data_IF_852296880017
#
_entry.id   IF_852296880017
#
_cell.length_a   1.000
_cell.length_b   1.000
_cell.length_c   1.000
_cell.angle_alpha   90.00
_cell.angle_beta   90.00
_cell.angle_gamma   90.00
#
_symmetry.space_group_name_H-M   'P 1'
#
loop_
_entity.id
_entity.type
_entity.pdbx_description
1 polymer ?
#
# COMPACT_ATOMS: atom_id res chain seq x y z
N UNK A 1 15.94 7.89 14.14
CA UNK A 1 16.84 7.39 15.16
C UNK A 1 18.02 8.31 15.39
N UNK A 2 19.07 7.77 16.01
CA UNK A 2 20.27 8.56 16.30
C UNK A 2 20.80 9.22 15.02
N UNK A 3 21.73 10.16 15.19
CA UNK A 3 22.31 10.87 14.07
C UNK A 3 23.21 9.94 13.25
N UNK A 4 22.75 9.59 12.06
CA UNK A 4 23.52 8.71 11.19
C UNK A 4 23.34 9.03 9.72
N UNK A 5 22.16 8.72 9.19
CA UNK A 5 21.86 8.97 7.78
C UNK A 5 20.39 9.34 7.59
N UNK A 6 20.14 10.47 6.94
CA UNK A 6 18.78 10.92 6.69
C UNK A 6 18.58 11.27 5.23
N UNK A 7 17.33 11.51 4.85
CA UNK A 7 17.03 11.86 3.46
C UNK A 7 15.62 11.45 3.07
N UNK A 8 15.10 12.10 2.01
CA UNK A 8 13.75 11.81 1.50
C UNK A 8 13.65 10.45 0.84
N UNK A 9 12.44 9.88 0.86
CA UNK A 9 12.22 8.56 0.27
C UNK A 9 11.33 8.67 -0.97
N UNK A 10 11.96 8.74 -2.13
CA UNK A 10 11.24 8.84 -3.39
C UNK A 10 10.66 7.50 -3.81
N UNK A 11 9.44 7.51 -4.34
CA UNK A 11 8.80 6.28 -4.79
C UNK A 11 9.22 5.92 -6.21
N UNK A 12 10.08 4.92 -6.32
CA UNK A 12 10.56 4.47 -7.63
C UNK A 12 9.42 3.89 -8.45
N UNK A 13 8.75 2.89 -7.91
CA UNK A 13 7.63 2.25 -8.60
C UNK A 13 6.35 2.34 -7.79
N UNK A 14 5.55 3.38 -8.05
CA UNK A 14 4.28 3.61 -7.35
C UNK A 14 3.22 2.57 -7.72
N UNK A 15 2.01 2.77 -7.23
CA UNK A 15 0.90 1.85 -7.51
C UNK A 15 0.26 2.16 -8.86
N UNK A 16 -0.61 1.27 -9.32
CA UNK A 16 -1.29 1.46 -10.60
C UNK A 16 -2.68 0.84 -10.55
N UNK A 17 -3.57 1.38 -11.39
CA UNK A 17 -4.95 0.88 -11.45
C UNK A 17 -4.98 -0.64 -11.64
N UNK A 18 -5.66 -1.33 -10.73
CA UNK A 18 -5.76 -2.78 -10.80
C UNK A 18 -7.20 -3.22 -11.00
N UNK A 19 -7.42 -4.10 -11.96
CA UNK A 19 -8.76 -4.60 -12.25
C UNK A 19 -8.90 -6.06 -11.83
N UNK A 20 -9.62 -6.29 -10.73
CA UNK A 20 -9.84 -7.64 -10.22
C UNK A 20 -11.31 -7.87 -9.90
N UNK A 21 -11.63 -9.09 -9.48
CA UNK A 21 -13.00 -9.45 -9.14
C UNK A 21 -13.15 -9.70 -7.64
N UNK A 22 -14.36 -9.53 -7.13
CA UNK A 22 -14.63 -9.73 -5.71
C UNK A 22 -14.30 -11.16 -5.28
N UNK A 23 -13.36 -11.28 -4.35
CA UNK A 23 -12.97 -12.59 -3.87
C UNK A 23 -11.75 -13.13 -4.58
N UNK A 24 -10.75 -12.27 -4.77
CA UNK A 24 -9.52 -12.67 -5.45
C UNK A 24 -8.30 -12.25 -4.63
N UNK A 25 -7.11 -12.51 -5.17
CA UNK A 25 -5.87 -12.17 -4.49
C UNK A 25 -5.30 -10.86 -5.04
N UNK A 26 -5.19 -9.86 -4.16
CA UNK A 26 -4.66 -8.55 -4.56
C UNK A 26 -3.37 -8.25 -3.81
N UNK A 27 -2.33 -7.87 -4.56
CA UNK A 27 -1.04 -7.55 -3.97
C UNK A 27 -0.54 -6.21 -4.48
N UNK A 28 -0.67 -5.17 -3.65
CA UNK A 28 -0.23 -3.84 -4.02
C UNK A 28 1.22 -3.60 -3.59
N UNK A 29 2.14 -3.79 -4.52
CA UNK A 29 3.55 -3.60 -4.25
C UNK A 29 4.04 -2.24 -4.73
N UNK A 30 5.04 -1.70 -4.05
CA UNK A 30 5.59 -0.39 -4.40
C UNK A 30 7.09 -0.34 -4.15
N UNK A 31 7.83 0.16 -5.14
CA UNK A 31 9.28 0.27 -5.03
C UNK A 31 9.70 1.65 -4.52
N UNK A 32 10.43 1.66 -3.41
CA UNK A 32 10.88 2.91 -2.82
C UNK A 32 12.38 3.12 -3.05
N UNK A 33 12.91 4.21 -2.51
CA UNK A 33 14.33 4.52 -2.67
C UNK A 33 15.08 4.31 -1.34
N UNK A 34 14.43 3.62 -0.42
CA UNK A 34 15.03 3.35 0.88
C UNK A 34 14.39 2.11 1.53
N UNK A 35 15.23 1.24 2.07
CA UNK A 35 14.75 0.01 2.70
C UNK A 35 13.85 0.34 3.89
N UNK A 36 14.46 0.83 4.97
CA UNK A 36 13.70 1.19 6.15
C UNK A 36 12.88 2.45 5.97
N UNK A 37 11.88 2.38 5.10
CA UNK A 37 11.03 3.52 4.83
C UNK A 37 9.75 3.45 5.65
N UNK A 38 9.30 4.60 6.15
CA UNK A 38 8.10 4.68 6.96
C UNK A 38 6.87 5.01 6.10
N UNK A 39 6.84 4.44 4.90
CA UNK A 39 5.73 4.68 3.98
C UNK A 39 4.38 4.47 4.67
N UNK A 40 3.43 5.35 4.36
CA UNK A 40 2.10 5.26 4.96
C UNK A 40 1.03 5.15 3.87
N UNK A 41 0.15 4.15 4.01
CA UNK A 41 -0.92 3.95 3.04
C UNK A 41 -2.19 4.66 3.49
N UNK A 42 -2.90 5.25 2.53
CA UNK A 42 -4.14 5.95 2.82
C UNK A 42 -5.26 5.51 1.88
N UNK A 43 -6.42 5.23 2.44
CA UNK A 43 -7.57 4.81 1.65
C UNK A 43 -8.77 5.73 1.87
N UNK A 44 -9.29 6.27 0.77
CA UNK A 44 -10.43 7.18 0.85
C UNK A 44 -10.21 8.25 1.90
N UNK A 45 -8.94 8.58 2.14
CA UNK A 45 -8.62 9.60 3.13
C UNK A 45 -8.57 9.05 4.54
N UNK A 46 -7.88 7.91 4.71
CA UNK A 46 -7.76 7.29 6.02
C UNK A 46 -6.39 6.66 6.19
N UNK A 47 -5.62 7.20 7.14
CA UNK A 47 -4.28 6.68 7.42
C UNK A 47 -4.34 5.25 7.94
N UNK A 48 -3.87 4.31 7.13
CA UNK A 48 -3.88 2.90 7.49
C UNK A 48 -2.88 2.64 8.63
N UNK A 49 -3.33 2.89 9.86
CA UNK A 49 -2.50 2.69 11.03
C UNK A 49 -1.88 1.28 11.03
N UNK A 50 -0.72 1.16 11.65
CA UNK A 50 -0.02 -0.13 11.73
C UNK A 50 -0.09 -0.71 13.14
N UNK A 51 -1.29 -0.73 13.70
CA UNK A 51 -1.49 -1.26 15.05
C UNK A 51 -2.53 -2.37 15.05
N UNK A 52 -2.84 -2.88 16.25
CA UNK A 52 -3.82 -3.95 16.38
C UNK A 52 -5.12 -3.61 15.66
N UNK A 53 -5.37 -4.31 14.55
CA UNK A 53 -6.58 -4.07 13.76
C UNK A 53 -7.25 -5.38 13.40
N UNK A 54 -7.83 -6.03 14.40
CA UNK A 54 -8.52 -7.31 14.19
C UNK A 54 -9.52 -7.20 13.04
N UNK A 55 -10.18 -6.06 12.95
CA UNK A 55 -11.17 -5.82 11.90
C UNK A 55 -10.59 -6.15 10.52
N UNK A 56 -9.58 -5.39 10.11
CA UNK A 56 -8.94 -5.60 8.82
C UNK A 56 -8.52 -7.04 8.65
N UNK A 57 -8.35 -7.47 7.40
CA UNK A 57 -7.96 -8.83 7.10
C UNK A 57 -6.70 -8.86 6.24
N UNK A 58 -6.26 -7.68 5.81
CA UNK A 58 -5.07 -7.56 4.97
C UNK A 58 -3.80 -7.74 5.80
N UNK A 59 -2.72 -8.12 5.14
CA UNK A 59 -1.44 -8.31 5.81
C UNK A 59 -0.37 -7.42 5.20
N UNK A 60 0.55 -6.95 6.05
CA UNK A 60 1.63 -6.08 5.60
C UNK A 60 2.90 -6.89 5.35
N UNK A 61 3.57 -6.62 4.23
CA UNK A 61 4.79 -7.31 3.86
C UNK A 61 5.87 -6.33 3.43
N UNK A 62 6.97 -6.29 4.18
CA UNK A 62 8.07 -5.39 3.87
C UNK A 62 9.28 -6.17 3.37
N UNK A 63 9.61 -5.98 2.09
CA UNK A 63 10.74 -6.68 1.49
C UNK A 63 11.84 -5.68 1.11
N UNK A 64 12.40 -5.02 2.13
CA UNK A 64 13.45 -4.05 1.88
C UNK A 64 12.94 -2.77 1.26
N UNK A 65 13.25 -2.56 -0.01
CA UNK A 65 12.81 -1.36 -0.72
C UNK A 65 11.51 -1.63 -1.47
N UNK A 66 10.70 -2.54 -0.94
CA UNK A 66 9.43 -2.89 -1.57
C UNK A 66 8.37 -3.21 -0.52
N UNK A 67 7.21 -2.57 -0.64
CA UNK A 67 6.12 -2.78 0.31
C UNK A 67 4.90 -3.35 -0.39
N UNK A 68 4.54 -4.58 -0.03
CA UNK A 68 3.38 -5.24 -0.62
C UNK A 68 2.20 -5.29 0.34
N UNK A 69 1.00 -5.24 -0.19
CA UNK A 69 -0.21 -5.28 0.63
C UNK A 69 -1.15 -6.39 0.17
N UNK A 70 -0.99 -7.57 0.75
CA UNK A 70 -1.82 -8.71 0.41
C UNK A 70 -3.24 -8.55 0.94
N UNK A 71 -4.21 -9.08 0.22
CA UNK A 71 -5.61 -8.99 0.62
C UNK A 71 -6.28 -10.37 0.58
N UNK A 72 -6.09 -11.14 1.64
CA UNK A 72 -6.67 -12.47 1.73
C UNK A 72 -8.04 -12.51 1.05
N UNK A 73 -8.80 -11.43 1.20
CA UNK A 73 -10.12 -11.34 0.61
C UNK A 73 -10.46 -9.90 0.26
N UNK A 74 -10.87 -9.68 -1.00
CA UNK A 74 -11.22 -8.34 -1.45
C UNK A 74 -12.69 -8.27 -1.85
N UNK A 75 -13.31 -7.11 -1.61
CA UNK A 75 -14.71 -6.91 -1.95
C UNK A 75 -14.93 -5.55 -2.60
N UNK A 76 -16.16 -5.32 -3.07
CA UNK A 76 -16.50 -4.06 -3.71
C UNK A 76 -16.27 -2.88 -2.77
N UNK A 77 -16.34 -3.15 -1.47
CA UNK A 77 -16.12 -2.12 -0.46
C UNK A 77 -14.65 -1.78 -0.32
N UNK A 78 -13.79 -2.70 -0.76
CA UNK A 78 -12.35 -2.50 -0.69
C UNK A 78 -11.87 -1.59 -1.81
N UNK A 79 -12.71 -1.41 -2.82
CA UNK A 79 -12.37 -0.56 -3.96
C UNK A 79 -12.35 0.91 -3.56
N UNK A 80 -11.18 1.54 -3.69
CA UNK A 80 -11.05 2.94 -3.32
C UNK A 80 -9.85 3.59 -3.97
N UNK A 81 -9.20 4.49 -3.25
CA UNK A 81 -8.03 5.20 -3.77
C UNK A 81 -6.87 5.12 -2.79
N UNK A 82 -5.99 4.13 -3.00
CA UNK A 82 -4.85 3.94 -2.13
C UNK A 82 -3.76 4.97 -2.43
N UNK A 83 -3.74 6.04 -1.66
CA UNK A 83 -2.76 7.10 -1.84
C UNK A 83 -1.54 6.88 -0.94
N UNK A 84 -0.43 6.49 -1.56
CA UNK A 84 0.81 6.24 -0.82
C UNK A 84 1.56 7.54 -0.54
N UNK A 85 1.90 7.75 0.72
CA UNK A 85 2.63 8.95 1.11
C UNK A 85 3.88 8.60 1.91
N UNK A 86 4.98 9.29 1.62
CA UNK A 86 6.24 9.05 2.30
C UNK A 86 6.91 10.36 2.70
N UNK A 87 8.11 10.28 3.27
CA UNK A 87 8.85 11.45 3.69
C UNK A 87 9.67 12.02 2.53
N UNK A 88 9.26 11.69 1.31
CA UNK A 88 9.97 12.17 0.14
C UNK A 88 9.06 12.30 -1.07
N UNK A 89 8.23 11.28 -1.30
CA UNK A 89 7.33 11.30 -2.43
C UNK A 89 5.98 10.67 -2.11
N UNK A 90 5.02 10.82 -3.02
CA UNK A 90 3.70 10.25 -2.82
C UNK A 90 3.05 9.90 -4.16
N UNK A 91 2.01 9.08 -4.11
CA UNK A 91 1.31 8.66 -5.33
C UNK A 91 -0.10 8.19 -5.00
N UNK A 92 -0.85 7.85 -6.03
CA UNK A 92 -2.22 7.38 -5.86
C UNK A 92 -2.59 6.34 -6.92
N UNK A 93 -3.55 5.49 -6.60
CA UNK A 93 -3.98 4.45 -7.52
C UNK A 93 -5.48 4.19 -7.38
N UNK A 94 -6.06 3.54 -8.39
CA UNK A 94 -7.49 3.24 -8.39
C UNK A 94 -7.72 1.73 -8.48
N UNK A 95 -8.18 1.14 -7.39
CA UNK A 95 -8.45 -0.30 -7.35
C UNK A 95 -9.84 -0.61 -7.88
N UNK A 96 -9.91 -1.08 -9.11
CA UNK A 96 -11.20 -1.41 -9.73
C UNK A 96 -11.65 -2.80 -9.31
N UNK A 97 -12.72 -2.87 -8.52
CA UNK A 97 -13.25 -4.14 -8.05
C UNK A 97 -14.62 -4.41 -8.66
N UNK A 98 -14.72 -5.49 -9.44
CA UNK A 98 -15.98 -5.86 -10.07
C UNK A 98 -16.54 -7.15 -9.46
N UNK A 99 -17.83 -7.37 -9.66
CA UNK A 99 -18.49 -8.55 -9.13
C UNK A 99 -18.25 -9.76 -10.03
N UNK A 100 -18.34 -10.95 -9.45
CA UNK A 100 -18.13 -12.18 -10.21
C UNK A 100 -19.36 -12.53 -11.04
N UNK A 101 -19.22 -13.53 -11.90
CA UNK A 101 -20.33 -13.96 -12.75
C UNK A 101 -21.34 -14.78 -11.96
#
# INVERSE_FOLDING_TARGET
GSSGSSGPVLIVTPLEDQQVFVGDRVEMAVEVSEEGAQVMWMKNGVELTREDSFKARYRFKKDGKRHILIFSDVVQEDRGRYQVITNGGQCEAELIVEEKQ
#
